data_IF_528615038384
#
_entry.id   IF_528615038384
#
_cell.length_a   1.000
_cell.length_b   1.000
_cell.length_c   1.000
_cell.angle_alpha   90.00
_cell.angle_beta   90.00
_cell.angle_gamma   90.00
#
_symmetry.space_group_name_H-M   'P 1'
#
loop_
_entity.id
_entity.type
_entity.pdbx_description
1 polymer ?
#
# COMPACT_ATOMS: atom_id res chain seq x y z
N UNK A 1 -1.75 14.50 -2.26
CA UNK A 1 -0.88 13.83 -1.64
C UNK A 1 -1.53 12.39 -2.05
N UNK A 2 0.00 11.64 -2.47
CA UNK A 2 -0.66 10.25 -2.46
C UNK A 2 0.97 8.79 -1.84
N UNK A 3 -0.33 7.63 -1.94
CA UNK A 3 0.21 7.01 -0.58
C UNK A 3 0.60 5.42 -1.51
N UNK A 4 1.63 4.88 -0.89
CA UNK A 4 1.78 3.51 -1.78
C UNK A 4 1.72 2.50 -0.11
N UNK A 5 1.39 1.26 -0.51
CA UNK A 5 0.47 0.52 0.69
C UNK A 5 1.49 -0.88 0.61
N UNK A 6 2.17 -1.57 0.91
CA UNK A 6 3.15 -2.86 1.18
C UNK A 6 2.67 -3.86 1.78
N UNK A 7 2.55 -4.99 0.89
CA UNK A 7 2.39 -6.30 1.74
C UNK A 7 0.37 -6.46 1.91
N UNK A 8 -0.09 -6.25 0.95
CA UNK A 8 -1.70 -5.87 1.12
C UNK A 8 -2.22 -6.96 0.49
N UNK A 9 -2.76 -8.09 1.71
CA UNK A 9 -3.50 -9.33 1.21
C UNK A 9 -5.12 -8.68 0.31
N UNK A 10 -5.46 -9.63 -0.47
CA UNK A 10 -6.96 -9.51 -1.19
C UNK A 10 -7.91 -9.22 -0.46
N UNK A 11 -8.09 -9.78 0.78
CA UNK A 11 -9.28 -9.18 1.76
C UNK A 11 -9.28 -7.38 2.17
N UNK A 12 -7.65 -6.95 2.18
CA UNK A 12 -7.63 -5.36 2.61
C UNK A 12 -8.05 -4.45 1.35
N UNK A 13 -7.91 -5.21 -0.09
CA UNK A 13 -8.08 -4.31 -1.07
C UNK A 13 -9.21 -3.20 -0.77
N UNK A 14 -10.59 -4.41 -0.76
CA UNK A 14 -11.89 -3.23 -0.65
C UNK A 14 -12.16 -2.17 0.42
N UNK A 15 -10.86 -2.58 1.70
CA UNK A 15 -11.07 -1.46 2.36
C UNK A 15 -10.55 -0.35 2.15
N UNK A 16 -9.20 -0.80 1.46
CA UNK A 16 -8.43 0.70 0.75
C UNK A 16 -8.67 1.22 -0.06
N UNK A 17 -9.45 0.36 -1.17
CA UNK A 17 -10.25 1.04 -2.16
C UNK A 17 -11.41 2.13 -1.63
N UNK A 18 -11.97 1.74 -0.78
CA UNK A 18 -13.12 2.37 -0.14
C UNK A 18 -12.53 3.66 0.80
N UNK A 19 -11.43 3.91 1.60
CA UNK A 19 -10.46 4.56 1.93
C UNK A 19 -10.01 5.38 1.17
N UNK A 20 -9.62 5.59 -0.30
CA UNK A 20 -8.94 5.81 -1.25
C UNK A 20 -10.31 6.54 -1.63
N UNK A 21 -11.51 6.26 -2.07
CA UNK A 21 -12.73 7.31 -2.68
C UNK A 21 -13.25 7.89 -2.02
N UNK A 22 -13.30 7.73 -0.09
CA UNK A 22 -14.02 8.80 0.70
C UNK A 22 -12.43 9.99 0.64
N UNK A 23 -12.01 9.61 1.21
CA UNK A 23 -10.33 10.44 1.04
C UNK A 23 -9.83 11.82 0.07
N UNK A 24 -10.46 10.77 -1.34
CA UNK A 24 -9.83 11.47 -2.67
C UNK A 24 -8.23 11.36 -2.54
N UNK A 25 -7.65 10.50 -1.72
CA UNK A 25 -6.39 10.46 -1.92
C UNK A 25 -5.96 8.99 -2.51
N UNK A 26 -5.26 9.26 -3.68
CA UNK A 26 -4.50 7.82 -4.42
C UNK A 26 -4.10 7.28 -3.34
N UNK A 27 -3.89 6.16 -3.71
CA UNK A 27 -3.33 4.58 -2.81
C UNK A 27 -2.60 3.79 -3.87
N UNK A 28 -1.32 3.17 -4.25
CA UNK A 28 -1.00 2.48 -5.03
C UNK A 28 -0.31 1.05 -4.09
N UNK A 29 -1.30 0.32 -4.21
CA UNK A 29 -1.32 -1.58 -3.58
C UNK A 29 -0.32 -2.41 -4.25
N UNK A 30 0.87 -2.91 -3.59
CA UNK A 30 1.65 -3.13 -3.66
C UNK A 30 1.67 -4.52 -2.68
N UNK A 31 0.88 -5.87 -2.82
CA UNK A 31 0.80 -7.55 -2.40
C UNK A 31 2.31 -7.83 -1.78
N UNK A 32 3.08 -7.98 -2.47
CA UNK A 32 4.41 -8.22 -1.75
C UNK A 32 5.25 -6.98 -0.74
N UNK A 33 5.82 -7.65 0.18
CA UNK A 33 5.97 -7.20 1.19
C UNK A 33 6.97 -6.03 0.70
N UNK A 34 7.29 -5.02 1.50
CA UNK A 34 8.79 -4.21 1.05
C UNK A 34 10.06 -5.26 1.02
N UNK A 35 10.65 -4.53 0.10
CA UNK A 35 12.15 -5.31 -0.25
C UNK A 35 13.06 -4.08 -0.98
N UNK A 36 14.63 -4.38 -1.15
CA UNK A 36 15.09 -4.26 -1.87
C UNK A 36 14.98 -3.86 -3.24
N UNK A 37 14.13 -5.01 -3.15
CA UNK A 37 13.45 -5.19 -5.22
C UNK A 37 12.72 -4.04 -5.26
N UNK A 38 11.46 -4.17 -4.90
CA UNK A 38 10.55 -3.26 -4.48
C UNK A 38 10.28 -1.96 -4.28
N UNK A 39 11.61 -1.24 -3.45
CA UNK A 39 11.36 -0.18 -2.52
C UNK A 39 11.48 1.08 -3.50
N UNK A 40 12.08 0.78 -4.95
CA UNK A 40 11.82 1.92 -6.00
C UNK A 40 10.67 2.37 -6.29
N UNK A 41 9.16 1.97 -5.98
CA UNK A 41 7.60 1.84 -6.12
C UNK A 41 7.58 2.89 -5.50
N UNK A 42 8.17 3.27 -4.57
CA UNK A 42 7.49 4.01 -3.35
C UNK A 42 8.00 5.77 -3.80
N UNK A 43 8.92 5.53 -4.77
CA UNK A 43 9.17 6.82 -5.50
C UNK A 43 8.22 8.19 -5.73
N UNK A 44 8.18 9.24 -5.65
CA UNK A 44 6.91 10.02 -5.36
C UNK A 44 5.60 10.39 -4.99
N UNK A 45 5.86 9.20 -4.03
CA UNK A 45 4.70 9.18 -2.70
C UNK A 45 5.66 10.16 -1.40
N UNK A 46 4.08 10.44 -1.01
CA UNK A 46 4.12 11.11 0.37
C UNK A 46 4.17 10.24 1.08
N UNK A 47 3.83 9.43 0.98
CA UNK A 47 4.09 8.51 2.71
C UNK A 47 3.64 6.51 2.16
N UNK A 48 4.08 5.81 3.07
CA UNK A 48 4.21 4.46 3.16
C UNK A 48 3.20 3.98 3.90
N UNK A 49 2.94 2.56 3.81
CA UNK A 49 1.87 1.61 4.94
C UNK A 49 2.77 0.81 4.75
N UNK A 50 2.71 -0.11 5.64
CA UNK A 50 3.04 -1.59 6.02
C UNK A 50 2.55 -2.19 6.56
N UNK A 51 1.61 -3.27 5.94
CA UNK A 51 1.02 -4.32 6.56
C UNK A 51 1.92 -5.76 6.90
N UNK A 52 1.41 -5.55 7.76
CA UNK A 52 2.92 -6.96 8.51
C UNK A 52 2.28 -8.18 7.76
N UNK A 53 3.28 -8.52 7.18
CA UNK A 53 3.51 -9.72 6.23
C UNK A 53 2.61 -10.46 7.90
N UNK A 54 1.81 -11.39 7.59
CA UNK A 54 1.84 -12.82 8.41
C UNK A 54 3.21 -13.49 8.37
N UNK A 55 4.14 -13.18 8.89
CA UNK A 55 5.19 -14.03 9.78
C UNK A 55 4.38 -14.97 10.70
N UNK A 56 4.06 -16.21 10.50
CA UNK A 56 3.76 -16.61 11.54
C UNK A 56 4.53 -18.25 10.81
#
# INVERSE_FOLDING_TARGET
MKLIYYGVSEEEIAYIERWQFIHKTPVTIVMEGLSWENIHLAAGHDGICLYPSLAM
#
